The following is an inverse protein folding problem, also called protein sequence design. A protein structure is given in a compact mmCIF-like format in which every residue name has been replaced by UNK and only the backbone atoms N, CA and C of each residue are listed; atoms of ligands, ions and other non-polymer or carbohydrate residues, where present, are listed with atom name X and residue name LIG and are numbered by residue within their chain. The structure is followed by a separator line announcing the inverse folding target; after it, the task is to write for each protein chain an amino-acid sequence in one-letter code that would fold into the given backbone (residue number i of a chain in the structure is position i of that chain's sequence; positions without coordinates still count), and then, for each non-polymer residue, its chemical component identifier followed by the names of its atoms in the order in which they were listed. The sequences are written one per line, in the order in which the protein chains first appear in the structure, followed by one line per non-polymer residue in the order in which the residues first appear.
data_IF_386108413225
#
_entry.id   IF_386108413225
#
_cell.length_a   1.000
_cell.length_b   1.000
_cell.length_c   1.000
_cell.angle_alpha   90.00
_cell.angle_beta   90.00
_cell.angle_gamma   90.00
#
_symmetry.space_group_name_H-M   'P 1'
#
loop_
_entity.id
_entity.type
_entity.pdbx_description
1 polymer ?
#
# COMPACT_ATOMS: atom_id res chain seq x y z
N UNK A 1 23.70 8.52 30.46
CA UNK A 1 23.37 9.96 30.00
C UNK A 1 22.04 9.02 28.95
N UNK A 2 21.20 10.29 29.22
CA UNK A 2 19.81 10.00 28.83
C UNK A 2 20.36 11.24 27.24
N UNK A 3 20.35 10.04 26.41
CA UNK A 3 20.68 11.74 25.11
C UNK A 3 19.32 12.33 25.07
N UNK A 4 18.83 13.39 24.61
CA UNK A 4 18.20 14.63 24.45
C UNK A 4 17.24 14.09 23.26
N UNK A 5 15.88 13.43 23.71
CA UNK A 5 14.79 13.05 22.47
C UNK A 5 14.96 13.93 21.63
N UNK A 6 15.16 14.32 20.56
CA UNK A 6 15.02 15.29 18.90
C UNK A 6 14.30 14.84 18.34
N UNK A 7 12.68 14.30 18.66
CA UNK A 7 12.32 13.62 17.71
C UNK A 7 11.97 14.70 16.27
N UNK A 8 12.66 14.54 15.52
CA UNK A 8 12.59 15.08 14.56
C UNK A 8 11.28 14.69 13.67
N UNK A 9 10.03 14.85 14.02
CA UNK A 9 8.61 14.75 13.68
C UNK A 9 8.54 14.96 12.05
N UNK A 10 9.23 15.87 11.72
CA UNK A 10 9.03 16.35 9.96
C UNK A 10 9.45 15.41 9.58
N UNK A 11 10.92 14.43 10.02
CA UNK A 11 11.21 13.42 8.88
C UNK A 11 10.72 11.96 9.22
N UNK A 12 10.36 12.18 10.51
CA UNK A 12 9.18 10.98 10.73
C UNK A 12 7.89 10.51 9.78
N UNK A 13 7.37 11.50 9.74
CA UNK A 13 6.28 12.05 8.53
C UNK A 13 6.73 11.72 7.88
N UNK A 14 7.97 12.42 6.75
CA UNK A 14 8.39 11.92 5.26
C UNK A 14 8.48 10.48 5.51
N UNK A 15 9.10 9.39 6.26
CA UNK A 15 8.92 8.32 6.46
C UNK A 15 7.60 7.47 6.27
N UNK A 16 6.58 7.96 7.23
CA UNK A 16 5.11 7.23 6.87
C UNK A 16 4.69 7.92 5.87
N UNK A 17 4.63 8.73 5.16
CA UNK A 17 4.48 9.08 3.61
C UNK A 17 4.95 7.83 2.92
N UNK A 18 6.46 7.75 3.18
CA UNK A 18 6.78 6.75 1.97
C UNK A 18 6.30 5.46 2.27
N UNK A 19 6.30 4.93 3.15
CA UNK A 19 5.24 3.43 3.77
C UNK A 19 3.85 3.50 2.99
N UNK A 20 3.08 4.93 3.38
CA UNK A 20 2.29 4.59 2.59
C UNK A 20 1.91 5.12 0.87
N UNK A 21 2.92 5.87 0.47
CA UNK A 21 2.76 5.72 -0.79
C UNK A 21 3.52 4.54 -1.56
N UNK A 22 4.15 3.64 -0.85
CA UNK A 22 4.57 2.34 -1.35
C UNK A 22 3.34 1.24 -0.99
N UNK A 23 2.58 1.51 -0.36
CA UNK A 23 1.15 0.57 0.00
C UNK A 23 0.26 1.53 -0.68
N UNK A 24 0.65 2.33 -1.50
CA UNK A 24 -1.12 2.66 -2.46
C UNK A 24 -1.92 3.29 -1.65
N UNK A 25 -1.79 3.39 -0.23
CA UNK A 25 -3.03 3.58 0.12
C UNK A 25 -3.20 5.35 0.30
N UNK A 26 -4.34 5.58 0.44
CA UNK A 26 -4.98 6.95 1.19
C UNK A 26 -4.62 7.34 2.50
N UNK A 27 -4.38 8.47 3.16
CA UNK A 27 -4.45 8.64 4.34
C UNK A 27 -5.04 8.73 5.00
N UNK A 28 -7.17 8.47 4.55
CA UNK A 28 -8.05 7.83 5.21
C UNK A 28 -7.72 6.44 5.52
N UNK A 29 -7.12 5.70 4.63
CA UNK A 29 -7.42 4.32 4.70
C UNK A 29 -6.10 3.41 5.82
N UNK A 30 -4.89 4.62 5.80
CA UNK A 30 -4.05 4.30 6.37
C UNK A 30 -4.50 4.96 8.23
N UNK A 31 -5.31 5.92 8.48
CA UNK A 31 -5.76 6.37 9.56
C UNK A 31 -6.43 4.91 10.22
N UNK A 32 -7.20 4.46 9.15
CA UNK A 32 -8.65 3.70 9.65
C UNK A 32 -7.69 2.39 10.23
N UNK A 33 -7.04 2.20 9.79
CA UNK A 33 -5.97 0.65 9.97
C UNK A 33 -4.98 0.89 10.88
N UNK A 34 -4.67 2.02 11.44
CA UNK A 34 -4.02 2.24 12.62
C UNK A 34 -4.80 2.92 13.56
N UNK A 35 -6.35 2.76 13.74
CA UNK A 35 -6.94 2.81 14.52
C UNK A 35 -6.90 4.40 15.14
N UNK A 36 -6.77 5.71 14.13
CA UNK A 36 -6.45 6.88 14.43
C UNK A 36 -7.14 7.83 13.54
N UNK A 37 -7.64 8.64 14.15
CA UNK A 37 -8.51 9.80 13.37
C UNK A 37 -7.53 10.18 12.24
N UNK A 38 -8.32 10.49 10.79
CA UNK A 38 -7.38 11.50 9.66
C UNK A 38 -6.96 12.53 10.21
N UNK A 39 -7.34 13.55 10.74
CA UNK A 39 -6.73 14.57 11.07
C UNK A 39 -5.84 14.32 11.95
N UNK A 40 -5.49 13.62 12.73
CA UNK A 40 -4.18 13.07 13.61
C UNK A 40 -3.11 12.49 12.68
N UNK A 41 -3.51 11.09 11.92
CA UNK A 41 -2.67 11.19 10.47
C UNK A 41 -2.47 11.73 9.77
N UNK A 42 -2.29 12.68 9.03
CA UNK A 42 -2.50 13.95 8.28
C UNK A 42 -1.45 15.23 9.18
N UNK A 43 -1.77 15.05 10.53
CA UNK A 43 -0.78 15.90 11.46
C UNK A 43 0.82 15.19 11.52
N UNK A 44 0.36 13.94 11.98
CA UNK A 44 1.89 13.16 11.76
C UNK A 44 2.39 13.05 10.54
N UNK A 45 2.08 12.92 9.33
CA UNK A 45 2.79 13.03 8.15
C UNK A 45 3.21 14.72 7.62
N UNK A 46 3.13 15.32 8.72
CA UNK A 46 3.21 16.70 8.44
C UNK A 46 4.39 17.20 9.34
N UNK A 47 4.60 16.30 10.51
CA UNK A 47 5.34 16.35 11.46
C UNK A 47 5.25 17.38 12.58
N UNK A 48 3.84 17.63 12.01
CA UNK A 48 2.62 18.94 13.69
C UNK A 48 2.15 17.97 14.59
N UNK A 49 1.84 16.93 14.51
CA UNK A 49 1.27 16.07 15.39
C UNK A 49 2.36 15.30 16.37
N UNK A 50 2.39 15.53 17.71
CA UNK A 50 3.17 15.19 18.70
C UNK A 50 2.79 13.32 18.65
N UNK A 51 4.00 12.75 18.08
CA UNK A 51 3.91 11.11 17.79
C UNK A 51 4.11 10.57 19.23
N UNK A 52 2.80 9.79 20.18
CA UNK A 52 3.32 9.22 21.06
C UNK A 52 4.74 8.04 21.16
N UNK A 53 5.28 7.58 22.21
CA UNK A 53 6.29 6.33 21.92
C UNK A 53 5.37 5.18 21.41
N UNK A 54 4.30 4.85 21.99
CA UNK A 54 3.82 3.59 22.01
C UNK A 54 2.48 3.59 20.43
N UNK A 55 2.85 4.82 19.78
CA UNK A 55 2.30 5.02 18.05
C UNK A 55 3.58 4.68 17.46
N UNK A 56 4.67 4.63 17.93
CA UNK A 56 6.04 4.41 17.10
C UNK A 56 6.27 3.10 17.43
N UNK A 57 5.99 2.29 18.54
CA UNK A 57 5.64 0.88 17.98
C UNK A 57 4.64 0.05 17.59
N UNK A 58 3.73 0.88 18.20
CA UNK A 58 2.41 0.19 16.67
C UNK A 58 2.91 0.00 15.45
N UNK A 59 3.32 1.53 15.09
CA UNK A 59 3.96 1.55 13.15
C UNK A 59 4.74 0.09 13.17
N UNK A 60 5.60 0.38 13.91
CA UNK A 60 6.64 -0.58 14.05
C UNK A 60 6.16 -1.93 13.54
N UNK A 61 5.29 -2.38 14.25
CA UNK A 61 5.40 -4.05 14.33
C UNK A 61 4.56 -4.01 13.26
N UNK A 62 3.42 -2.97 13.01
CA UNK A 62 2.37 -3.28 12.02
C UNK A 62 2.57 -3.23 10.53
N UNK A 63 3.79 -2.79 10.56
CA UNK A 63 4.76 -2.29 9.26
C UNK A 63 5.95 -3.38 8.80
N UNK A 64 6.26 -3.86 10.14
CA UNK A 64 7.48 -4.34 10.07
C UNK A 64 8.74 -3.77 9.85
N UNK A 65 8.27 -2.31 10.27
CA UNK A 65 9.77 -1.83 9.86
C UNK A 65 11.04 -1.36 11.03
N UNK A 66 11.79 -1.17 10.95
CA UNK A 66 12.76 -0.99 12.60
C UNK A 66 12.19 0.10 12.83
N UNK A 67 11.75 0.08 14.19
CA UNK A 67 11.62 1.09 15.10
C UNK A 67 12.68 2.27 15.17
N UNK A 68 13.98 2.18 15.05
CA UNK A 68 15.21 3.12 14.99
C UNK A 68 15.28 3.57 13.85
N UNK A 69 14.68 2.79 12.48
CA UNK A 69 14.79 3.48 11.23
C UNK A 69 13.86 4.61 11.42
N UNK A 70 12.47 4.09 11.75
CA UNK A 70 10.94 5.06 11.53
C UNK A 70 11.10 6.33 12.73
N UNK A 71 12.07 6.31 13.51
CA UNK A 71 12.14 7.37 14.46
C UNK A 71 13.18 8.11 14.53
N UNK A 72 14.52 7.51 13.98
CA UNK A 72 15.61 8.57 14.06
C UNK A 72 16.24 8.27 12.48
N UNK A 73 15.24 7.16 11.31
CA UNK A 73 16.54 7.30 10.23
C UNK A 73 17.88 6.53 10.34
N UNK A 74 18.08 6.11 11.72
CA UNK A 74 19.21 5.16 11.81
C UNK A 74 19.04 3.37 11.82
N UNK A 75 20.38 3.36 10.38
CA UNK A 75 20.31 1.71 10.47
C UNK A 75 19.79 1.23 8.90
N UNK A 76 19.20 0.55 8.07
CA UNK A 76 18.92 -0.15 7.04
C UNK A 76 17.89 0.43 6.62
N UNK A 77 17.71 0.77 5.83
CA UNK A 77 16.31 1.57 5.00
C UNK A 77 15.41 0.15 4.87
N UNK A 78 14.61 0.14 5.23
CA UNK A 78 13.66 -1.01 5.13
C UNK A 78 13.09 -1.56 3.62
N UNK A 79 13.69 -2.17 3.26
CA UNK A 79 13.45 -3.10 1.53
C UNK A 79 11.88 -2.89 1.68
N UNK A 80 11.49 -1.68 1.21
CA UNK A 80 9.66 -1.45 0.97
C UNK A 80 8.75 -2.58 0.04
N UNK A 81 9.84 -3.38 -0.45
CA UNK A 81 9.28 -4.70 -1.04
C UNK A 81 8.98 -5.68 -0.56
N UNK A 82 9.07 -5.72 0.74
CA UNK A 82 9.32 -6.88 2.35
C UNK A 82 8.61 -6.21 3.31
N UNK A 83 7.82 -5.12 2.72
CA UNK A 83 6.71 -4.91 4.07
C UNK A 83 5.51 -5.47 3.85
N UNK A 84 5.32 -5.94 4.66
CA UNK A 84 4.23 -7.03 5.05
C UNK A 84 3.00 -6.37 5.93
N UNK A 85 2.18 -6.37 5.66
CA UNK A 85 1.08 -5.91 6.84
C UNK A 85 1.24 -6.65 7.69
N UNK A 86 1.66 -6.64 9.14
CA UNK A 86 1.43 -7.81 9.91
C UNK A 86 0.25 -7.69 10.71
N UNK A 87 -0.85 -8.32 9.96
CA UNK A 87 -2.31 -8.39 10.36
C UNK A 87 -2.32 -9.95 11.28
N UNK A 88 -2.13 -9.58 13.11
CA UNK A 88 -2.61 -10.19 13.47
C UNK A 88 -3.70 -11.29 13.48
N UNK A 89 -3.93 -12.47 12.69
CA UNK A 89 -4.95 -13.66 12.35
C UNK A 89 -5.01 -13.35 10.80
N UNK A 90 -4.31 -12.77 9.96
CA UNK A 90 -3.87 -13.41 8.38
C UNK A 90 -2.49 -14.06 8.41
N UNK A 91 -2.74 -15.49 8.23
CA UNK A 91 -1.08 -16.01 7.46
C UNK A 91 -1.62 -15.97 6.20
N UNK A 92 -1.20 -14.46 5.93
CA UNK A 92 -1.34 -14.93 4.29
C UNK A 92 -0.10 -15.67 3.71
N UNK A 93 -0.59 -16.73 3.61
CA UNK A 93 0.54 -17.61 2.46
C UNK A 93 1.79 -16.94 2.06
N UNK A 94 2.96 -16.12 2.47
CA UNK A 94 3.70 -15.66 1.78
C UNK A 94 4.87 -16.48 0.48
N UNK A 95 4.51 -17.50 0.33
CA UNK A 95 5.02 -18.33 -0.47
C UNK A 95 4.79 -18.20 -1.98
N UNK A 96 3.33 -18.06 -1.91
CA UNK A 96 3.11 -17.83 -3.01
C UNK A 96 1.91 -16.15 -3.71
N UNK A 97 2.88 -15.43 -3.31
CA UNK A 97 2.67 -14.07 -4.48
C UNK A 97 3.02 -14.12 -5.86
N UNK A 98 1.54 -14.10 -6.50
CA UNK A 98 1.82 -14.67 -8.09
C UNK A 98 3.13 -13.50 -8.44
N UNK A 99 4.34 -14.33 -8.89
CA UNK A 99 5.44 -13.25 -9.47
C UNK A 99 5.06 -12.82 -10.87
N UNK A 100 4.83 -11.24 -11.01
CA UNK A 100 4.91 -11.37 -11.78
C UNK A 100 5.82 -11.39 -13.11
N UNK A 101 5.46 -12.27 -14.05
CA UNK A 101 6.17 -12.69 -15.27
C UNK A 101 5.90 -11.75 -16.52
N UNK A 102 6.79 -11.97 -17.45
CA UNK A 102 6.80 -11.22 -18.36
C UNK A 102 5.63 -11.65 -19.39
N UNK A 103 5.28 -13.21 -19.41
CA UNK A 103 3.86 -13.88 -19.82
C UNK A 103 2.43 -12.75 -19.55
N UNK A 104 2.51 -12.72 -18.12
CA UNK A 104 1.71 -12.24 -17.45
C UNK A 104 1.32 -10.75 -17.83
N UNK A 105 2.64 -9.85 -18.03
CA UNK A 105 2.37 -8.53 -18.54
C UNK A 105 2.15 -8.64 -20.04
N UNK A 106 2.50 -9.23 -20.95
CA UNK A 106 2.19 -9.23 -22.37
C UNK A 106 0.76 -9.75 -22.34
N UNK A 107 0.05 -10.84 -21.76
CA UNK A 107 -1.24 -11.13 -21.76
C UNK A 107 -2.20 -9.68 -21.02
N UNK A 108 -1.80 -8.97 -20.27
CA UNK A 108 -2.40 -8.12 -19.54
C UNK A 108 -2.29 -6.74 -20.52
N UNK A 109 -1.67 -6.42 -21.27
CA UNK A 109 -1.35 -6.11 -22.28
C UNK A 109 -2.19 -6.24 -23.23
N UNK A 110 -2.05 -7.13 -23.92
CA UNK A 110 -2.93 -7.95 -25.14
C UNK A 110 -4.59 -7.86 -24.69
N UNK A 111 -5.07 -8.16 -23.38
CA UNK A 111 -6.49 -7.57 -22.98
C UNK A 111 -6.61 -6.17 -22.98
N UNK A 112 -5.59 -5.15 -22.71
CA UNK A 112 -6.11 -4.03 -22.77
C UNK A 112 -6.16 -3.45 -24.21
N UNK A 113 -5.25 -4.04 -25.05
CA UNK A 113 -5.54 -3.40 -26.53
C UNK A 113 -6.51 -3.77 -27.02
N UNK A 114 -8.07 -4.65 -26.47
CA UNK A 114 -9.12 -5.31 -27.09
C UNK A 114 -9.91 -3.81 -27.09
N UNK A 115 -10.84 -3.45 -28.39
CA UNK A 115 -11.27 -2.13 -28.35
C UNK A 115 -12.49 -2.12 -27.47
N UNK A 116 -13.14 -2.79 -26.94
CA UNK A 116 -13.85 -2.63 -25.57
C UNK A 116 -13.00 -2.12 -25.42
N UNK A 117 -11.87 -2.56 -23.92
CA UNK A 117 -11.66 -2.30 -22.45
C UNK A 117 -11.47 -1.30 -22.37
N UNK A 118 -10.65 -0.31 -23.41
CA UNK A 118 -10.16 1.17 -22.72
C UNK A 118 -11.64 1.92 -22.59
N UNK A 119 -12.35 1.85 -23.62
CA UNK A 119 -13.99 2.74 -23.60
C UNK A 119 -14.78 2.00 -22.29
N UNK A 120 -14.38 1.14 -21.91
CA UNK A 120 -15.71 0.38 -20.85
C UNK A 120 -14.64 0.72 -19.52
N UNK A 121 -13.64 0.88 -19.44
CA UNK A 121 -12.98 1.25 -18.13
C UNK A 121 -13.26 2.70 -17.96
N UNK A 122 -13.02 3.80 -19.06
CA UNK A 122 -13.06 5.17 -18.80
C UNK A 122 -14.91 5.44 -18.54
N UNK A 123 -15.86 4.98 -18.93
CA UNK A 123 -17.62 4.76 -18.39
C UNK A 123 -17.34 4.31 -16.81
N UNK A 124 -16.66 3.02 -16.63
CA UNK A 124 -17.03 2.54 -15.35
C UNK A 124 -16.00 3.63 -14.04
N UNK A 125 -14.89 4.21 -14.43
CA UNK A 125 -13.76 5.09 -13.93
C UNK A 125 -15.15 6.48 -13.70
N UNK A 126 -15.89 7.12 -14.80
CA UNK A 126 -16.82 8.22 -14.41
C UNK A 126 -18.17 7.33 -13.28
N UNK A 127 -18.22 6.54 -13.90
CA UNK A 127 -19.54 6.32 -13.41
C UNK A 127 -19.23 6.01 -11.94
N UNK A 128 -18.57 5.37 -11.67
CA UNK A 128 -17.83 4.52 -10.38
C UNK A 128 -17.39 5.31 -9.27
N UNK A 129 -16.50 6.86 -9.71
CA UNK A 129 -15.24 7.51 -8.95
C UNK A 129 -14.51 6.86 -9.01
N UNK A 130 -14.18 5.47 -9.55
CA UNK A 130 -12.69 5.18 -9.15
C UNK A 130 -11.96 5.17 -10.23
N UNK A 131 -10.57 5.38 -10.34
CA UNK A 131 -9.38 6.01 -11.49
C UNK A 131 -9.62 5.21 -12.15
N UNK A 132 -9.21 5.33 -13.31
CA UNK A 132 -9.51 4.60 -14.69
C UNK A 132 -8.22 3.48 -14.98
N UNK A 133 -7.49 3.72 -14.15
CA UNK A 133 -6.10 2.29 -14.13
C UNK A 133 -7.03 1.30 -13.12
N UNK A 134 -7.90 1.44 -12.14
CA UNK A 134 -8.43 0.34 -11.03
C UNK A 134 -9.98 0.03 -12.37
N UNK A 135 -10.21 0.13 -12.86
CA UNK A 135 -11.20 0.09 -13.57
C UNK A 135 -10.71 -0.29 -15.00
N UNK A 136 -9.65 -0.23 -15.79
CA UNK A 136 -8.86 -1.76 -16.34
C UNK A 136 -8.46 -2.66 -15.47
N UNK A 137 -7.67 -2.39 -14.09
CA UNK A 137 -7.30 -3.43 -13.47
C UNK A 137 -8.48 -4.76 -13.25
N UNK A 138 -9.85 -4.36 -13.13
CA UNK A 138 -11.27 -5.18 -12.73
C UNK A 138 -11.71 -5.56 -14.27
N UNK A 139 -11.10 -4.91 -15.16
CA UNK A 139 -11.60 -5.58 -16.26
C UNK A 139 -10.98 -6.71 -16.69
N UNK A 140 -9.76 -6.37 -16.73
CA UNK A 140 -8.24 -7.39 -16.89
C UNK A 140 -8.65 -8.62 -15.79
N UNK A 141 -9.04 -8.48 -14.82
CA UNK A 141 -8.65 -9.49 -13.30
C UNK A 141 -10.22 -10.21 -13.79
N UNK A 142 -11.38 -10.16 -14.65
CA UNK A 142 -12.37 -10.59 -15.03
C UNK A 142 -12.37 -11.67 -16.23
N UNK A 143 -11.14 -10.96 -17.43
CA UNK A 143 -11.22 -11.67 -18.54
C UNK A 143 -10.40 -12.62 -18.16
N UNK A 144 -9.21 -12.52 -17.57
CA UNK A 144 -8.44 -13.65 -17.30
C UNK A 144 -9.25 -15.05 -16.75
N UNK A 145 -10.10 -14.45 -15.54
CA UNK A 145 -10.44 -15.16 -14.60
C UNK A 145 -11.67 -16.24 -15.83
N UNK A 146 -12.35 -15.43 -17.05
CA UNK A 146 -12.88 -16.32 -17.46
C UNK A 146 -12.59 -17.07 -18.41
N UNK A 147 -11.14 -16.44 -18.99
CA UNK A 147 -10.87 -17.74 -19.93
C UNK A 147 -10.21 -18.99 -19.34
N UNK A 148 -9.68 -19.03 -18.10
CA UNK A 148 -9.54 -19.75 -16.86
C UNK A 148 -10.90 -20.94 -16.71
N UNK A 149 -11.83 -20.63 -16.67
CA UNK A 149 -12.78 -21.55 -16.44
C UNK A 149 -13.05 -21.77 -17.74
N UNK A 150 -13.40 -20.94 -19.05
CA UNK A 150 -13.08 -22.29 -20.68
C UNK A 150 -12.46 -22.82 -20.54
N UNK A 151 -10.84 -22.92 -20.10
CA UNK A 151 -10.08 -23.38 -20.47
C UNK A 151 -9.81 -25.08 -19.54
N UNK A 152 -11.13 -24.98 -17.88
CA UNK A 152 -11.54 -26.13 -17.06
C UNK A 152 -12.40 -26.95 -17.81
N UNK A 153 -13.26 -26.11 -18.56
CA UNK A 153 -14.23 -26.91 -19.01
C UNK A 153 -14.31 -27.70 -20.46
#
# INVERSE_FOLDING_TARGET
MLKSNNFNLTEIGKRLKAIRKHLHKTQFQMAKELGISLSHYSKLEIGIGGMSRGLGVALSKHFGVPIAWLLYGEGETPDFSTIAMNVAGIESDMTNRPTVTEDLIAKIIEIIEEDEIKPLAKKIAETTNITYHRALAMLVKEKIRAEEIERKA
#
